data_IF_545342360556
#
_entry.id   IF_545342360556
#
_cell.length_a   1.000
_cell.length_b   1.000
_cell.length_c   1.000
_cell.angle_alpha   90.00
_cell.angle_beta   90.00
_cell.angle_gamma   90.00
#
_symmetry.space_group_name_H-M   'P 1'
#
loop_
_entity.id
_entity.type
_entity.pdbx_description
1 polymer ?
#
# COMPACT_ATOMS: atom_id res chain seq x y z
N UNK A 1 -22.69 46.65 -9.58
CA UNK A 1 -21.58 46.96 -8.56
C UNK A 1 -21.84 45.38 -7.91
N UNK A 2 -22.96 44.77 -7.60
CA UNK A 2 -22.71 43.24 -7.07
C UNK A 2 -23.08 41.95 -7.91
N UNK A 3 -23.39 42.13 -9.49
CA UNK A 3 -23.14 41.39 -10.14
C UNK A 3 -21.77 40.69 -10.54
N UNK A 4 -20.58 41.20 -10.16
CA UNK A 4 -19.39 41.25 -10.43
C UNK A 4 -18.61 40.98 -9.41
N UNK A 5 -19.31 41.14 -8.58
CA UNK A 5 -19.08 40.45 -6.75
C UNK A 5 -19.47 38.82 -7.12
N UNK A 6 -20.42 38.62 -7.41
CA UNK A 6 -20.92 36.96 -7.27
C UNK A 6 -20.24 36.22 -8.72
N UNK A 7 -20.07 37.01 -9.90
CA UNK A 7 -18.98 36.22 -10.35
C UNK A 7 -17.01 35.71 -10.09
N UNK A 8 -16.91 36.51 -8.96
CA UNK A 8 -15.45 36.70 -8.08
C UNK A 8 -16.10 35.46 -7.28
N UNK A 9 -16.85 35.45 -6.66
CA UNK A 9 -17.16 34.17 -5.71
C UNK A 9 -17.42 33.06 -5.85
N UNK A 10 -17.69 32.63 -7.42
CA UNK A 10 -17.74 31.61 -7.86
C UNK A 10 -16.13 30.73 -8.11
N UNK A 11 -15.20 31.30 -8.13
CA UNK A 11 -13.67 30.95 -9.32
C UNK A 11 -13.00 30.54 -7.46
N UNK A 12 -13.42 30.65 -6.19
CA UNK A 12 -13.00 29.84 -5.61
C UNK A 12 -12.92 28.45 -4.99
N UNK A 13 -13.91 27.56 -5.67
CA UNK A 13 -14.27 26.39 -5.67
C UNK A 13 -13.61 25.06 -5.58
N UNK A 14 -12.59 25.68 -6.72
CA UNK A 14 -11.81 24.69 -7.33
C UNK A 14 -10.37 23.93 -7.58
N UNK A 15 -10.29 24.42 -5.65
CA UNK A 15 -8.93 23.55 -5.18
C UNK A 15 -9.49 22.63 -4.14
N UNK A 16 -9.70 21.47 -4.35
CA UNK A 16 -10.11 20.54 -3.76
C UNK A 16 -9.06 19.25 -4.32
N UNK A 17 -7.83 19.04 -4.16
CA UNK A 17 -7.03 17.87 -4.66
C UNK A 17 -7.45 16.88 -3.71
N UNK A 18 -8.28 16.46 -4.89
CA UNK A 18 -8.73 15.03 -4.66
C UNK A 18 -7.39 14.21 -5.12
N UNK A 19 -6.76 14.42 -4.01
CA UNK A 19 -5.48 12.79 -3.89
C UNK A 19 -6.22 11.45 -4.54
N UNK A 20 -6.77 11.40 -6.20
CA UNK A 20 -7.61 10.10 -6.36
C UNK A 20 -6.43 8.96 -6.70
N UNK A 21 -5.39 8.66 -5.74
CA UNK A 21 -3.79 7.49 -5.63
C UNK A 21 -4.81 6.49 -6.04
N UNK A 22 -4.84 5.69 -6.88
CA UNK A 22 -5.57 4.46 -6.45
C UNK A 22 -4.91 3.64 -5.40
N UNK A 23 -5.43 2.77 -4.94
CA UNK A 23 -5.82 1.57 -3.65
C UNK A 23 -4.33 0.61 -3.81
N UNK A 24 -3.83 0.83 -5.20
CA UNK A 24 -2.35 0.11 -5.32
C UNK A 24 -1.13 1.72 -5.50
N UNK A 25 -1.25 2.89 -4.89
CA UNK A 25 -0.37 3.45 -5.03
C UNK A 25 0.23 4.35 -6.21
N UNK A 26 0.97 4.74 -6.14
CA UNK A 26 2.03 5.23 -7.29
C UNK A 26 2.40 4.54 -8.32
N UNK A 27 2.94 3.03 -8.22
CA UNK A 27 2.67 2.40 -9.09
C UNK A 27 2.11 1.00 -8.85
N UNK A 28 1.27 0.91 -9.49
CA UNK A 28 -0.21 -0.08 -9.60
C UNK A 28 0.49 -1.30 -10.20
N UNK A 29 1.03 -1.52 -11.08
CA UNK A 29 2.05 -2.97 -11.60
C UNK A 29 2.49 -3.43 -10.70
N UNK A 30 3.63 -2.68 -10.06
CA UNK A 30 4.54 -3.43 -8.99
C UNK A 30 3.78 -3.75 -7.82
N UNK A 31 2.82 -3.36 -7.42
CA UNK A 31 2.17 -3.47 -6.46
C UNK A 31 1.18 -4.69 -6.40
N UNK A 32 0.46 -3.92 -7.53
CA UNK A 32 -0.33 -5.93 -8.06
C UNK A 32 0.84 -7.30 -8.05
N UNK A 33 2.09 -6.96 -8.82
CA UNK A 33 3.49 -7.92 -8.56
C UNK A 33 3.56 -8.60 -7.69
N UNK A 34 4.14 -7.76 -6.49
CA UNK A 34 4.31 -7.91 -4.99
C UNK A 34 3.10 -8.63 -4.33
N UNK A 35 2.14 -7.97 -4.29
CA UNK A 35 0.87 -8.34 -3.50
C UNK A 35 -0.02 -9.97 -4.60
N UNK A 36 0.69 -10.31 -5.59
CA UNK A 36 0.35 -11.70 -6.13
C UNK A 36 1.49 -12.37 -5.67
N UNK A 37 3.00 -12.12 -5.60
CA UNK A 37 3.93 -13.20 -5.14
C UNK A 37 4.07 -13.13 -3.45
N UNK A 38 3.72 -12.26 -2.88
CA UNK A 38 3.80 -12.41 -1.17
C UNK A 38 2.34 -13.39 -1.15
N UNK A 39 1.27 -13.57 -1.67
CA UNK A 39 0.03 -14.14 -1.68
C UNK A 39 0.31 -15.45 -1.65
N UNK A 40 0.89 -15.68 -2.60
CA UNK A 40 1.45 -16.68 -3.30
C UNK A 40 2.45 -17.36 -2.51
N UNK A 41 3.64 -17.51 -1.83
CA UNK A 41 4.41 -17.56 -1.14
C UNK A 41 3.86 -17.76 0.25
N UNK A 42 2.86 -17.05 0.78
CA UNK A 42 2.20 -17.10 2.24
C UNK A 42 1.40 -18.23 1.83
N UNK A 43 0.99 -18.33 0.84
CA UNK A 43 -0.12 -19.71 0.81
C UNK A 43 0.75 -21.29 0.72
N UNK A 44 2.12 -21.19 0.43
CA UNK A 44 2.96 -22.24 0.03
C UNK A 44 3.93 -22.16 1.46
N UNK A 45 3.50 -21.32 2.19
CA UNK A 45 4.08 -21.17 3.85
C UNK A 45 5.19 -21.11 3.73
N UNK A 46 5.75 -20.23 2.78
CA UNK A 46 7.31 -19.95 2.65
C UNK A 46 7.70 -18.52 3.06
N UNK A 47 7.48 -18.61 4.16
CA UNK A 47 7.33 -17.28 5.10
C UNK A 47 8.42 -16.23 4.72
N UNK A 48 10.02 -16.47 4.75
CA UNK A 48 10.87 -16.15 4.17
C UNK A 48 10.98 -15.66 2.50
N UNK A 49 10.68 -16.20 2.26
CA UNK A 49 10.69 -15.70 0.75
C UNK A 49 9.41 -14.92 0.38
N UNK A 50 8.09 -14.97 1.00
CA UNK A 50 7.25 -13.39 1.58
C UNK A 50 7.62 -12.79 1.61
N UNK A 51 8.57 -12.03 2.42
CA UNK A 51 8.90 -10.95 3.48
C UNK A 51 9.25 -10.11 2.43
N UNK A 52 9.89 -10.27 1.34
CA UNK A 52 10.40 -9.09 0.43
C UNK A 52 9.21 -8.62 -0.29
N UNK A 53 8.46 -9.64 -1.04
CA UNK A 53 7.35 -8.66 -2.01
C UNK A 53 6.57 -8.36 -0.87
N UNK A 54 6.17 -8.77 0.49
CA UNK A 54 4.81 -8.50 1.84
C UNK A 54 5.79 -7.26 2.14
N UNK A 55 7.07 -6.81 2.48
CA UNK A 55 7.33 -5.54 2.91
C UNK A 55 7.67 -4.15 1.71
N UNK A 56 7.58 -4.85 0.24
CA UNK A 56 7.48 -4.01 -0.32
C UNK A 56 5.90 -3.06 -0.53
N UNK A 57 5.14 -4.53 -0.48
CA UNK A 57 3.52 -3.89 -1.00
C UNK A 57 3.36 -3.25 0.56
N UNK A 58 3.47 -3.65 2.14
CA UNK A 58 3.15 -2.42 3.18
C UNK A 58 3.87 -1.18 2.87
N UNK A 59 5.06 -0.95 2.40
CA UNK A 59 5.62 0.34 2.31
C UNK A 59 5.11 1.21 1.52
N UNK A 60 4.84 0.32 -0.02
CA UNK A 60 4.51 1.20 -1.10
C UNK A 60 2.62 1.27 -1.10
N UNK A 61 1.88 0.64 -0.88
CA UNK A 61 0.65 0.20 -1.32
C UNK A 61 -0.17 -0.77 -0.02
N UNK A 62 0.02 -0.17 1.09
CA UNK A 62 -1.08 -0.53 2.24
C UNK A 62 -2.13 -0.99 1.95
N UNK A 63 -2.75 0.20 1.42
CA UNK A 63 -4.59 0.08 1.04
C UNK A 63 -4.93 -1.04 0.04
N UNK A 64 -3.97 -1.73 -0.37
CA UNK A 64 -4.59 -2.22 -1.53
C UNK A 64 -4.90 -3.75 -1.35
N UNK A 65 -4.69 -4.03 0.42
CA UNK A 65 -5.26 -5.72 0.95
C UNK A 65 -5.02 -5.62 2.17
N UNK A 66 -6.01 -5.84 2.88
CA UNK A 66 -6.06 -5.58 4.20
C UNK A 66 -5.29 -7.08 4.68
N UNK A 67 -5.17 -7.88 3.70
CA UNK A 67 -4.24 -9.18 3.79
C UNK A 67 -2.64 -8.62 4.53
N UNK A 68 -2.53 -7.81 4.09
CA UNK A 68 -0.77 -7.30 4.41
C UNK A 68 -0.61 -7.37 5.45
N UNK A 69 -1.64 -6.49 6.18
CA UNK A 69 -1.44 -6.39 7.48
C UNK A 69 -1.70 -8.04 8.49
N UNK A 70 -3.11 -8.38 7.95
CA UNK A 70 -3.37 -10.05 8.38
C UNK A 70 -2.19 -10.90 8.37
N UNK A 71 -1.34 -10.80 7.36
CA UNK A 71 -0.58 -11.81 7.71
C UNK A 71 1.22 -11.17 8.20
N UNK A 72 1.21 -10.31 8.35
CA UNK A 72 2.57 -9.53 8.57
C UNK A 72 2.89 -10.61 9.73
N UNK A 73 2.19 -11.04 10.98
CA UNK A 73 2.68 -11.35 11.95
C UNK A 73 3.53 -12.52 11.97
N UNK A 74 3.04 -13.59 10.73
CA UNK A 74 3.76 -14.64 10.93
C UNK A 74 5.01 -14.93 10.08
N UNK A 75 4.85 -14.23 9.10
CA UNK A 75 5.78 -13.14 8.40
C UNK A 75 7.03 -13.11 8.74
N UNK A 76 7.02 -11.90 9.83
CA UNK A 76 8.10 -11.34 10.73
C UNK A 76 8.49 -12.25 11.34
N UNK A 77 7.21 -13.14 12.15
CA UNK A 77 7.44 -14.43 13.08
C UNK A 77 9.05 -14.83 12.14
N UNK A 78 8.71 -15.62 11.28
CA UNK A 78 9.55 -16.23 10.07
C UNK A 78 10.92 -15.90 9.87
N UNK A 79 10.56 -14.05 9.33
CA UNK A 79 12.10 -13.53 9.77
C UNK A 79 13.10 -13.59 10.75
N UNK A 80 12.36 -13.07 11.75
CA UNK A 80 13.01 -13.52 12.82
C UNK A 80 13.61 -14.46 13.13
N UNK A 81 13.35 -15.57 13.08
CA UNK A 81 13.87 -16.80 13.54
C UNK A 81 14.78 -17.73 12.42
N UNK A 82 14.78 -16.59 11.27
CA UNK A 82 15.74 -17.11 10.32
C UNK A 82 16.82 -16.34 10.43
N UNK A 83 16.89 -14.95 11.01
CA UNK A 83 18.16 -13.84 11.54
C UNK A 83 18.62 -14.38 12.14
N UNK A 84 19.95 -15.31 12.46
CA UNK A 84 21.05 -15.62 12.88
C UNK A 84 21.31 -14.67 14.02
N UNK A 85 21.12 -13.44 14.32
CA UNK A 85 21.85 -12.36 15.09
C UNK A 85 20.73 -12.07 16.03
N UNK A 86 19.08 -13.66 16.71
CA UNK A 86 18.44 -13.40 17.28
C UNK A 86 18.29 -15.46 17.78
N UNK A 87 19.59 -15.63 17.69
CA UNK A 87 20.15 -16.74 18.28
C UNK A 87 20.74 -17.08 19.64
#
# INVERSE_FOLDING_TARGET
>A
MMKKVLVLAVAVLTVVSVNAQSKFGADEQKCKENLSMFREYYKQKSYDDAYNPWRWAYLNCPEASGNIFKNAPKILKAKMKADKTNK
#
